data_IF_442971022544
#
_entry.id   IF_442971022544
#
_cell.length_a   1.000
_cell.length_b   1.000
_cell.length_c   1.000
_cell.angle_alpha   90.00
_cell.angle_beta   90.00
_cell.angle_gamma   90.00
#
_symmetry.space_group_name_H-M   'P 1'
#
loop_
_entity.id
_entity.type
_entity.pdbx_description
1 polymer ?
#
# COMPACT_ATOMS: atom_id res chain seq x y z
N UNK A 1 -25.50 16.96 13.22
CA UNK A 1 -25.33 15.41 12.87
C UNK A 1 -24.79 15.13 10.99
N UNK A 2 -24.05 15.42 10.75
CA UNK A 2 -24.05 15.27 9.68
C UNK A 2 -24.14 13.87 8.67
N UNK A 3 -24.67 14.03 7.73
CA UNK A 3 -25.30 12.64 6.66
C UNK A 3 -23.89 11.99 6.35
N UNK A 4 -23.61 11.11 6.93
CA UNK A 4 -21.65 10.31 6.15
C UNK A 4 -22.76 9.25 4.65
N UNK A 5 -22.42 10.07 3.81
CA UNK A 5 -22.56 9.76 2.92
C UNK A 5 -21.43 8.84 2.06
N UNK A 6 -21.84 7.31 1.75
CA UNK A 6 -20.72 6.59 1.41
C UNK A 6 -20.66 6.84 -0.25
N UNK A 7 -19.68 6.54 -0.49
CA UNK A 7 -18.93 6.32 -2.12
C UNK A 7 -20.50 5.53 -3.05
N UNK A 8 -21.09 6.05 -3.57
CA UNK A 8 -21.90 5.53 -4.60
C UNK A 8 -20.95 4.38 -5.55
N UNK A 9 -21.66 3.40 -6.04
CA UNK A 9 -21.06 2.10 -6.74
C UNK A 9 -20.76 2.85 -8.27
N UNK A 10 -21.69 3.38 -8.64
CA UNK A 10 -21.22 4.01 -10.08
C UNK A 10 -20.11 5.40 -9.95
N UNK A 11 -20.20 5.53 -9.40
CA UNK A 11 -19.20 6.68 -8.94
C UNK A 11 -17.68 6.11 -8.56
N UNK A 12 -17.46 4.95 -8.25
CA UNK A 12 -16.25 4.32 -7.93
C UNK A 12 -15.68 3.23 -9.26
N UNK A 13 -17.21 2.99 -10.41
CA UNK A 13 -16.69 2.15 -11.53
C UNK A 13 -16.26 3.57 -12.52
N UNK A 14 -16.98 4.90 -12.51
CA UNK A 14 -16.45 6.27 -13.14
C UNK A 14 -15.13 6.21 -12.94
N UNK A 15 -14.34 6.34 -11.60
CA UNK A 15 -13.18 6.89 -11.61
C UNK A 15 -12.42 5.63 -11.68
N UNK A 16 -12.79 4.05 -11.93
CA UNK A 16 -12.11 3.05 -11.99
C UNK A 16 -11.74 3.29 -14.03
N UNK A 17 -12.92 3.43 -14.70
CA UNK A 17 -12.99 3.42 -15.95
C UNK A 17 -11.62 4.86 -16.41
N UNK A 18 -12.35 5.84 -15.81
CA UNK A 18 -11.57 7.19 -15.97
C UNK A 18 -9.60 7.17 -15.64
N UNK A 19 -9.37 6.55 -14.55
CA UNK A 19 -8.17 6.92 -13.87
C UNK A 19 -7.68 5.39 -13.50
N UNK A 20 -8.24 4.34 -13.63
CA UNK A 20 -8.03 2.79 -13.67
C UNK A 20 -6.43 2.84 -14.17
N UNK A 21 -6.28 2.65 -15.54
CA UNK A 21 -5.18 2.30 -16.26
C UNK A 21 -4.17 3.23 -15.54
N UNK A 22 -4.16 4.75 -15.51
CA UNK A 22 -3.17 5.66 -15.29
C UNK A 22 -2.64 5.22 -13.33
N UNK A 23 -3.64 4.70 -12.31
CA UNK A 23 -3.22 4.06 -11.40
C UNK A 23 -2.75 3.03 -11.14
N UNK A 24 -3.20 1.78 -12.40
CA UNK A 24 -2.33 0.81 -12.27
C UNK A 24 -0.91 0.66 -13.10
N UNK A 25 -0.65 0.97 -13.84
CA UNK A 25 0.78 1.99 -14.65
C UNK A 25 1.79 2.91 -13.43
N UNK A 26 1.27 3.28 -12.15
CA UNK A 26 1.87 4.21 -11.10
C UNK A 26 2.14 2.82 -10.08
N UNK A 27 1.26 1.77 -10.05
CA UNK A 27 1.15 0.73 -9.01
C UNK A 27 2.59 -0.37 -9.37
N UNK A 28 2.06 -0.26 -10.98
CA UNK A 28 3.47 -1.02 -11.96
C UNK A 28 5.12 -1.03 -11.31
N UNK A 29 4.99 0.55 -11.68
CA UNK A 29 6.89 1.85 -11.58
C UNK A 29 6.51 1.45 -10.00
N UNK A 30 5.87 1.62 -9.01
CA UNK A 30 6.40 1.44 -7.44
C UNK A 30 6.39 0.26 -7.05
N UNK A 31 5.93 -0.83 -7.91
CA UNK A 31 6.07 -2.34 -7.00
C UNK A 31 7.36 -3.01 -7.95
N UNK A 32 7.00 -2.78 -9.21
CA UNK A 32 8.14 -3.25 -9.72
C UNK A 32 7.83 -4.96 -10.48
N UNK A 33 6.92 -5.30 -9.82
CA UNK A 33 6.83 -6.78 -10.52
C UNK A 33 4.34 -6.58 -10.40
N UNK A 34 4.30 -8.05 -11.16
CA UNK A 34 2.93 -7.62 -11.72
C UNK A 34 2.08 -7.79 -10.41
N UNK A 35 2.11 -9.06 -9.97
CA UNK A 35 1.42 -9.66 -8.66
C UNK A 35 1.18 -8.32 -7.12
N UNK A 36 2.19 -7.85 -7.23
CA UNK A 36 2.49 -6.81 -6.03
C UNK A 36 1.19 -5.66 -6.77
N UNK A 37 1.85 -5.12 -7.85
CA UNK A 37 0.80 -4.31 -8.59
C UNK A 37 -0.74 -4.06 -8.59
N UNK A 38 -0.78 -5.65 -8.68
CA UNK A 38 -2.56 -6.28 -9.04
C UNK A 38 -3.41 -5.60 -7.84
N UNK A 39 -2.35 -6.21 -6.36
CA UNK A 39 -2.59 -6.15 -5.27
C UNK A 39 -2.66 -4.91 -4.76
N UNK A 40 -1.49 -4.26 -5.04
CA UNK A 40 -2.00 -2.17 -4.75
C UNK A 40 -2.96 -1.24 -5.28
N UNK A 41 -3.36 -2.19 -6.61
CA UNK A 41 -4.13 -1.38 -7.65
C UNK A 41 -6.05 -1.45 -6.52
N UNK A 42 -5.73 -3.01 -6.37
CA UNK A 42 -7.14 -3.34 -5.61
C UNK A 42 -7.12 -2.53 -4.31
N UNK A 43 -5.62 -2.74 -3.78
CA UNK A 43 -6.17 -2.00 -1.96
C UNK A 43 -6.58 -0.16 -2.25
N UNK A 44 -5.61 0.09 -3.25
CA UNK A 44 -6.02 1.45 -3.70
C UNK A 44 -7.75 1.90 -3.69
N UNK A 45 -8.11 1.25 -4.52
CA UNK A 45 -9.73 1.77 -5.12
C UNK A 45 -10.66 0.69 -3.44
N UNK A 46 -9.86 0.22 -2.92
CA UNK A 46 -11.10 -0.49 -2.18
C UNK A 46 -10.69 0.74 -1.31
N UNK A 47 -9.51 1.23 -0.94
CA UNK A 47 -9.34 2.61 0.28
C UNK A 47 -10.13 3.69 -0.42
N UNK A 48 -10.02 4.02 -1.49
CA UNK A 48 -11.20 5.11 -2.53
C UNK A 48 -12.54 4.58 -1.52
N UNK A 49 -12.96 3.35 -1.75
CA UNK A 49 -14.04 3.53 -1.43
C UNK A 49 -14.81 3.38 0.16
N UNK A 50 -13.68 3.38 0.59
CA UNK A 50 -14.04 3.28 2.47
C UNK A 50 -13.47 4.37 3.12
N UNK A 51 -13.44 5.69 2.17
CA UNK A 51 -13.41 6.88 2.14
C UNK A 51 -14.20 7.71 1.53
N UNK A 52 -15.47 7.92 3.05
CA UNK A 52 -16.95 8.71 2.54
C UNK A 52 -17.06 9.82 2.20
N UNK A 53 -15.32 10.52 2.03
CA UNK A 53 -15.70 12.30 2.08
C UNK A 53 -15.06 12.15 0.26
N UNK A 54 -14.70 11.80 -0.12
CA UNK A 54 -14.29 11.40 -1.68
C UNK A 54 -14.84 12.41 -2.89
N UNK A 55 -16.13 12.65 -2.89
CA UNK A 55 -17.15 13.07 -3.91
C UNK A 55 -16.84 15.11 -3.50
N UNK A 56 -16.33 15.20 -2.55
CA UNK A 56 -15.50 16.31 -2.83
C UNK A 56 -13.83 17.14 -3.21
N UNK A 57 -13.58 15.82 -3.42
CA UNK A 57 -12.01 16.08 -3.88
C UNK A 57 -11.91 16.82 -5.15
N UNK A 58 -11.33 18.10 -5.18
CA UNK A 58 -11.07 18.85 -6.45
C UNK A 58 -10.06 17.83 -7.61
N UNK A 59 -9.72 16.79 -6.83
CA UNK A 59 -8.50 16.06 -7.80
C UNK A 59 -8.51 14.80 -7.77
N UNK A 60 -9.66 13.92 -8.30
CA UNK A 60 -9.81 12.41 -7.66
C UNK A 60 -8.60 11.75 -8.03
N UNK A 61 -7.35 11.84 -9.49
CA UNK A 61 -6.54 11.31 -10.01
C UNK A 61 -5.63 11.56 -8.82
N UNK A 62 -5.19 12.64 -8.46
CA UNK A 62 -4.07 12.88 -7.45
C UNK A 62 -4.43 12.24 -6.26
N UNK A 63 -5.04 12.76 -5.43
CA UNK A 63 -6.10 11.85 -4.71
C UNK A 63 -5.63 10.23 -4.34
N UNK A 64 -6.24 9.46 -5.39
CA UNK A 64 -5.68 8.10 -6.26
C UNK A 64 -4.31 7.91 -6.03
N UNK A 65 -3.33 8.66 -6.80
CA UNK A 65 -2.11 8.35 -6.50
C UNK A 65 -1.15 8.56 -5.11
N UNK A 66 -1.73 9.38 -4.58
CA UNK A 66 -1.87 9.38 -2.84
C UNK A 66 -2.12 8.87 -2.01
N UNK A 67 -3.25 7.56 -2.43
CA UNK A 67 -3.32 6.25 -1.61
C UNK A 67 -2.56 5.83 -1.74
N UNK A 68 -2.24 5.14 -3.21
CA UNK A 68 -1.40 4.32 -3.75
C UNK A 68 -0.09 4.29 -3.25
N UNK A 69 1.07 5.47 -3.66
CA UNK A 69 1.97 6.05 -2.64
C UNK A 69 1.78 5.82 -1.20
N UNK A 70 0.95 6.12 -0.43
CA UNK A 70 1.06 5.80 1.14
C UNK A 70 0.72 4.29 1.42
N UNK A 71 -0.09 3.26 0.71
CA UNK A 71 -0.08 2.01 0.69
C UNK A 71 0.99 1.89 0.64
N UNK A 72 1.44 1.85 -0.81
CA UNK A 72 3.04 1.19 -0.66
C UNK A 72 4.52 1.23 0.02
N UNK A 73 4.28 2.44 0.49
CA UNK A 73 5.49 3.43 1.38
C UNK A 73 5.08 2.16 2.71
N UNK A 74 3.86 2.19 3.23
CA UNK A 74 3.38 1.41 4.58
C UNK A 74 4.35 -0.16 4.48
N UNK A 75 3.80 -1.05 3.36
CA UNK A 75 4.09 -2.13 3.07
C UNK A 75 5.43 -2.25 2.82
N UNK A 76 6.65 -1.22 1.94
CA UNK A 76 7.15 -1.23 1.52
C UNK A 76 8.61 -1.32 3.72
N UNK A 77 7.56 -0.68 4.22
CA UNK A 77 8.57 -0.07 4.94
C UNK A 77 8.40 -1.58 6.13
N UNK A 78 7.25 -1.93 6.39
CA UNK A 78 6.95 -3.27 6.63
C UNK A 78 7.86 -5.00 6.24
N UNK A 79 7.96 -4.89 4.93
CA UNK A 79 8.73 -5.85 4.48
C UNK A 79 10.39 -5.58 4.79
N UNK A 80 10.98 -3.94 4.88
CA UNK A 80 12.29 -3.88 5.17
C UNK A 80 12.35 -4.25 6.78
N UNK A 81 11.47 -3.39 7.22
CA UNK A 81 11.09 -4.35 8.71
C UNK A 81 11.82 -6.01 8.88
N UNK A 82 10.62 -6.65 8.32
CA UNK A 82 10.67 -8.19 8.52
C UNK A 82 12.31 -8.47 7.96
N UNK A 83 12.50 -7.90 7.08
CA UNK A 83 14.06 -8.37 6.58
C UNK A 83 14.96 -8.24 7.64
N UNK A 84 15.30 -6.95 8.22
CA UNK A 84 15.97 -6.70 9.37
C UNK A 84 15.96 -7.26 10.44
N UNK A 85 14.52 -7.63 10.55
CA UNK A 85 14.73 -9.07 11.98
C UNK A 85 15.41 -10.00 11.09
N UNK A 86 14.88 -10.75 10.42
CA UNK A 86 15.12 -12.05 9.90
C UNK A 86 16.90 -12.14 9.24
N UNK A 87 17.60 -10.99 9.39
CA UNK A 87 18.61 -10.95 9.13
C UNK A 87 19.74 -10.73 10.83
N UNK A 88 18.59 -10.50 11.60
CA UNK A 88 19.35 -9.72 12.76
C UNK A 88 19.01 -11.06 13.90
N UNK A 89 18.07 -11.59 13.81
CA UNK A 89 18.01 -12.60 15.39
C UNK A 89 18.61 -13.50 14.65
N UNK A 90 19.21 -14.34 13.66
CA UNK A 90 20.27 -15.26 13.65
C UNK A 90 21.99 -14.92 13.65
N UNK A 91 22.58 -13.52 13.41
CA UNK A 91 23.23 -13.38 13.65
C UNK A 91 23.68 -12.85 15.55
N UNK A 92 22.72 -12.88 16.10
CA UNK A 92 22.52 -12.93 17.20
C UNK A 92 22.70 -13.81 18.36
N UNK A 93 22.12 -14.76 17.53
CA UNK A 93 22.24 -16.42 17.83
C UNK A 93 23.58 -16.98 18.30
N UNK A 94 24.24 -16.83 16.98
CA UNK A 94 25.59 -17.20 16.68
C UNK A 94 26.38 -16.40 17.07
N UNK A 95 26.46 -15.37 17.54
CA UNK A 95 27.14 -14.23 18.49
C UNK A 95 27.07 -14.79 19.86
N UNK A 96 25.76 -15.30 20.73
CA UNK A 96 25.78 -15.37 21.60
C UNK A 96 26.54 -17.13 22.04
N UNK A 97 26.42 -17.99 20.88
CA UNK A 97 26.91 -19.55 21.03
C UNK A 97 28.46 -19.43 20.80
N UNK A 98 29.43 -18.31 20.25
CA UNK A 98 30.38 -18.07 20.06
C UNK A 98 30.79 -17.35 21.43
N UNK A 99 30.30 -17.08 22.16
CA UNK A 99 30.61 -16.25 23.47
C UNK A 99 30.04 -17.52 24.84
N UNK A 100 29.50 -18.00 24.82
CA UNK A 100 29.23 -19.31 25.31
C UNK A 100 30.22 -20.33 24.95
N UNK A 101 31.11 -20.45 23.66
CA UNK A 101 31.80 -21.51 23.79
C UNK A 101 33.35 -21.23 23.53
N UNK A 102 33.49 -19.86 24.13
CA UNK A 102 34.59 -19.08 23.77
C UNK A 102 35.23 -19.24 25.61
N UNK A 103 34.10 -19.72 26.78
CA UNK A 103 33.93 -19.65 27.98
C UNK A 103 34.86 -21.69 28.48
#
# INVERSE_FOLDING_TARGET
MGVLIKMEKQQLEKYIEEYGRDIYLFCKRLTGNKSTADDLYQETFLKLWELDNVNDAENPKSYLLGIAANLWKNQYRKQMWRKRIADIIPALEESQIENFSRL
#
